data_IF_389142632290
#
_entry.id   IF_389142632290
#
_cell.length_a   1.000
_cell.length_b   1.000
_cell.length_c   1.000
_cell.angle_alpha   90.00
_cell.angle_beta   90.00
_cell.angle_gamma   90.00
#
_symmetry.space_group_name_H-M   'P 1'
#
loop_
_entity.id
_entity.type
_entity.pdbx_description
1 polymer ?
#
# COMPACT_ATOMS: atom_id res chain seq x y z
N UNK A 1 40.37 1.36 -14.59
CA UNK A 1 38.81 1.93 -14.76
C UNK A 1 38.62 3.36 -13.94
N UNK A 2 38.49 4.41 -14.80
CA UNK A 2 37.95 5.26 -13.64
C UNK A 2 36.68 5.48 -12.98
N UNK A 3 36.61 5.55 -11.92
CA UNK A 3 35.13 5.62 -10.75
C UNK A 3 34.26 6.10 -11.64
N UNK A 4 34.29 7.10 -12.65
CA UNK A 4 33.26 7.41 -13.40
C UNK A 4 32.40 6.64 -14.16
N UNK A 5 33.30 5.81 -14.72
CA UNK A 5 32.57 4.58 -15.59
C UNK A 5 32.23 3.25 -14.90
N UNK A 6 32.27 3.44 -13.42
CA UNK A 6 31.79 2.72 -12.74
C UNK A 6 30.26 3.30 -11.94
N UNK A 7 30.56 4.15 -12.19
CA UNK A 7 28.97 4.89 -11.16
C UNK A 7 28.04 5.04 -12.61
N UNK A 8 28.39 5.45 -13.99
CA UNK A 8 27.43 5.42 -15.30
C UNK A 8 27.09 3.68 -15.74
N UNK A 9 28.20 3.24 -15.53
CA UNK A 9 27.56 1.65 -15.49
C UNK A 9 26.38 1.05 -14.69
N UNK A 10 26.62 1.20 -12.90
CA UNK A 10 25.93 1.66 -11.61
C UNK A 10 24.38 1.85 -12.07
N UNK A 11 24.30 3.30 -12.53
CA UNK A 11 23.35 3.99 -12.83
C UNK A 11 22.44 3.26 -14.09
N UNK A 12 23.11 2.61 -14.80
CA UNK A 12 22.28 2.25 -15.98
C UNK A 12 21.87 0.53 -15.79
N UNK A 13 22.43 0.01 -14.93
CA UNK A 13 21.76 -0.94 -14.38
C UNK A 13 20.82 -1.14 -13.68
N UNK A 14 20.71 -0.37 -12.72
CA UNK A 14 19.79 -0.11 -11.86
C UNK A 14 18.43 0.26 -12.60
N UNK A 15 17.81 1.17 -13.57
CA UNK A 15 17.02 1.69 -14.47
C UNK A 15 17.05 0.34 -15.13
N UNK A 16 17.37 -0.81 -15.73
CA UNK A 16 17.41 -1.87 -16.71
C UNK A 16 16.83 -3.02 -16.05
N UNK A 17 17.17 -3.25 -14.30
CA UNK A 17 17.06 -4.13 -13.45
C UNK A 17 15.74 -4.08 -13.56
N UNK A 18 14.50 -3.11 -13.65
CA UNK A 18 12.77 -2.64 -13.37
C UNK A 18 12.20 -3.43 -14.30
N UNK A 19 13.15 -4.21 -15.50
CA UNK A 19 12.43 -4.99 -16.70
C UNK A 19 12.44 -6.45 -16.83
N UNK A 20 13.61 -6.80 -15.91
CA UNK A 20 13.71 -8.45 -16.07
C UNK A 20 13.11 -9.14 -15.06
N UNK A 21 11.98 -8.88 -14.34
CA UNK A 21 10.63 -9.60 -13.40
C UNK A 21 9.79 -10.77 -14.18
N UNK A 22 10.26 -11.68 -15.21
CA UNK A 22 9.94 -12.55 -15.75
C UNK A 22 9.55 -13.51 -14.80
N UNK A 23 9.77 -13.99 -13.46
CA UNK A 23 9.24 -14.56 -11.95
C UNK A 23 8.14 -13.70 -11.88
N UNK A 24 8.58 -12.33 -11.25
CA UNK A 24 7.12 -11.68 -11.10
C UNK A 24 5.72 -11.80 -11.60
N UNK A 25 5.98 -12.47 -13.13
CA UNK A 25 4.24 -12.89 -13.32
C UNK A 25 3.74 -13.65 -12.75
N UNK A 26 4.07 -14.59 -12.09
CA UNK A 26 3.13 -15.52 -10.89
C UNK A 26 2.52 -14.76 -10.02
N UNK A 27 3.52 -14.06 -9.04
CA UNK A 27 3.25 -13.10 -8.05
C UNK A 27 2.40 -11.61 -8.75
N UNK A 28 2.56 -11.19 -9.65
CA UNK A 28 1.57 -10.18 -10.31
C UNK A 28 0.15 -11.14 -10.67
N UNK A 29 0.36 -11.98 -10.97
CA UNK A 29 -1.04 -12.94 -11.45
C UNK A 29 -1.61 -13.14 -9.64
N UNK A 30 -1.25 -13.59 -8.56
CA UNK A 30 -1.46 -13.70 -7.77
C UNK A 30 -1.86 -12.65 -6.95
N UNK A 31 -1.09 -11.44 -7.31
CA UNK A 31 -1.47 -9.91 -6.62
C UNK A 31 -2.39 -9.18 -7.69
N UNK A 32 -2.76 -9.74 -8.66
CA UNK A 32 -3.89 -9.23 -9.34
C UNK A 32 -5.07 -9.68 -9.34
N UNK A 33 -4.58 -11.36 -8.59
CA UNK A 33 -5.77 -12.02 -8.58
C UNK A 33 -6.15 -11.39 -6.98
N UNK A 34 -5.26 -10.98 -6.05
CA UNK A 34 -5.80 -10.38 -5.10
C UNK A 34 -6.68 -9.54 -5.35
N UNK A 35 -5.63 -8.22 -6.33
CA UNK A 35 -6.52 -6.99 -6.31
C UNK A 35 -7.65 -7.62 -7.29
N UNK A 36 -7.69 -8.25 -8.18
CA UNK A 36 -8.93 -8.41 -8.89
C UNK A 36 -10.21 -9.21 -7.65
N UNK A 37 -9.81 -9.53 -6.98
CA UNK A 37 -10.81 -10.12 -5.44
C UNK A 37 -11.14 -9.09 -4.55
N UNK A 38 -10.26 -8.11 -4.20
CA UNK A 38 -10.01 -7.15 -3.73
C UNK A 38 -11.38 -5.80 -3.91
N UNK A 39 -11.16 -5.94 -5.30
CA UNK A 39 -11.83 -4.40 -6.25
C UNK A 39 -13.26 -5.36 -6.65
N UNK A 40 -12.78 -6.81 -6.90
CA UNK A 40 -13.87 -7.53 -7.05
C UNK A 40 -15.13 -7.95 -6.41
N UNK A 41 -14.45 -8.33 -4.62
CA UNK A 41 -15.32 -8.10 -3.73
C UNK A 41 -16.70 -6.98 -3.47
N UNK A 42 -16.41 -5.98 -3.90
CA UNK A 42 -17.66 -4.95 -4.10
C UNK A 42 -18.63 -5.92 -4.92
N UNK A 43 -18.24 -6.33 -5.96
CA UNK A 43 -19.18 -6.19 -7.39
C UNK A 43 -20.00 -7.33 -6.73
N UNK A 44 -19.82 -8.84 -5.70
CA UNK A 44 -20.37 -9.46 -5.19
C UNK A 44 -21.79 -8.97 -4.75
N UNK A 45 -21.58 -8.01 -4.14
CA UNK A 45 -22.71 -7.42 -3.42
C UNK A 45 -23.90 -6.87 -4.33
N UNK A 46 -23.47 -6.65 -5.97
CA UNK A 46 -24.16 -6.12 -6.77
C UNK A 46 -24.96 -7.49 -7.40
N UNK A 47 -25.03 -8.61 -6.89
CA UNK A 47 -25.52 -10.48 -7.14
C UNK A 47 -27.04 -10.37 -7.50
N UNK A 48 -27.28 -9.53 -6.53
CA UNK A 48 -29.08 -9.16 -6.48
C UNK A 48 -29.28 -8.36 -7.46
N UNK A 49 -28.52 -7.69 -8.37
CA UNK A 49 -28.98 -6.83 -9.34
C UNK A 49 -28.80 -7.28 -10.36
N UNK A 50 -27.61 -8.26 -10.83
CA UNK A 50 -27.52 -9.51 -11.72
C UNK A 50 -28.67 -10.37 -11.94
N UNK A 51 -29.05 -10.89 -10.90
CA UNK A 51 -30.03 -11.52 -10.94
C UNK A 51 -31.59 -10.81 -11.15
N UNK A 52 -32.06 -9.95 -10.70
CA UNK A 52 -33.26 -8.78 -11.06
C UNK A 52 -33.06 -8.73 -12.56
N UNK A 53 -31.64 -8.23 -13.22
CA UNK A 53 -31.96 -7.93 -14.72
C UNK A 53 -32.09 -9.35 -15.53
N UNK A 54 -31.50 -10.21 -14.82
CA UNK A 54 -31.81 -11.79 -15.58
C UNK A 54 -33.39 -12.29 -15.45
N UNK A 55 -34.24 -11.72 -14.16
CA UNK A 55 -35.69 -12.28 -14.27
C UNK A 55 -36.12 -12.81 -15.60
N UNK A 56 -35.83 -12.44 -16.62
CA UNK A 56 -36.70 -12.73 -18.13
C UNK A 56 -36.09 -14.21 -18.69
N UNK A 57 -34.39 -14.91 -17.75
CA UNK A 57 -33.85 -15.93 -18.15
C UNK A 57 -33.55 -16.26 -17.10
N UNK A 58 -33.85 -16.28 -15.76
CA UNK A 58 -33.32 -17.16 -14.73
C UNK A 58 -34.20 -17.45 -14.11
N UNK A 59 -34.45 -18.35 -13.46
CA UNK A 59 -35.16 -19.40 -12.65
C UNK A 59 -35.60 -18.12 -11.26
N UNK A 60 -36.98 -18.49 -10.57
CA UNK A 60 -36.68 -17.40 -9.36
C UNK A 60 -35.59 -18.16 -8.26
N UNK A 61 -35.48 -19.24 -8.32
CA UNK A 61 -34.03 -19.58 -6.90
C UNK A 61 -33.74 -18.95 -7.57
N UNK A 62 -32.80 -18.94 -8.50
CA UNK A 62 -31.08 -17.96 -9.08
C UNK A 62 -31.22 -16.36 -8.47
N UNK A 63 -32.46 -15.79 -8.75
CA UNK A 63 -32.59 -14.44 -7.85
C UNK A 63 -32.60 -14.62 -6.65
N UNK A 64 -33.42 -15.40 -5.66
CA UNK A 64 -33.39 -15.22 -4.42
C UNK A 64 -31.57 -16.03 -4.12
N UNK A 65 -31.44 -16.77 -4.77
CA UNK A 65 -29.85 -17.29 -4.10
C UNK A 65 -28.87 -15.98 -4.26
N UNK A 66 -29.23 -15.01 -5.28
CA UNK A 66 -28.18 -13.91 -5.42
C UNK A 66 -28.88 -13.05 -4.69
N UNK A 67 -29.85 -12.49 -3.86
CA UNK A 67 -30.12 -11.76 -2.54
C UNK A 67 -29.81 -12.21 -1.68
N UNK A 68 -29.84 -13.54 -1.53
CA UNK A 68 -29.10 -14.43 -0.36
C UNK A 68 -27.30 -14.47 -0.23
N UNK A 69 -26.62 -14.10 -1.58
CA UNK A 69 -24.94 -13.78 -1.54
C UNK A 69 -24.83 -12.50 -1.26
N UNK A 70 -25.61 -11.65 -2.15
CA UNK A 70 -25.67 -10.39 -1.74
C UNK A 70 -25.59 -9.68 -0.31
N UNK A 71 -27.05 -10.45 0.97
CA UNK A 71 -26.76 -10.06 1.97
C UNK A 71 -25.55 -11.03 2.79
N UNK A 72 -25.30 -11.85 2.53
CA UNK A 72 -24.47 -12.31 2.84
C UNK A 72 -22.47 -11.35 3.20
N UNK A 73 -22.59 -10.95 1.91
CA UNK A 73 -21.84 -10.48 1.88
C UNK A 73 -21.69 -8.94 2.76
N UNK A 74 -23.18 -8.43 3.01
CA UNK A 74 -23.20 -7.50 3.71
C UNK A 74 -23.08 -7.25 4.95
N UNK A 75 -23.80 -8.66 5.35
CA UNK A 75 -23.31 -9.01 7.02
C UNK A 75 -21.86 -9.82 7.41
N UNK A 76 -21.17 -10.52 6.73
CA UNK A 76 -19.84 -10.84 6.68
C UNK A 76 -18.74 -9.20 6.49
N UNK A 77 -19.18 -7.98 5.54
CA UNK A 77 -18.49 -6.93 6.33
C UNK A 77 -18.65 -6.29 7.33
N UNK A 78 -20.39 -6.27 7.81
CA UNK A 78 -20.50 -5.58 8.91
C UNK A 78 -20.02 -6.78 10.04
N UNK A 79 -20.31 -7.79 10.24
CA UNK A 79 -20.08 -8.75 11.02
C UNK A 79 -17.71 -8.38 11.37
N UNK A 80 -17.56 -8.66 10.89
CA UNK A 80 -15.81 -8.43 10.48
C UNK A 80 -15.19 -7.32 11.15
N UNK A 81 -15.62 -5.93 10.27
CA UNK A 81 -15.53 -4.75 10.92
C UNK A 81 -15.81 -4.69 12.68
N UNK A 82 -16.92 -5.43 12.95
CA UNK A 82 -17.14 -5.68 14.35
C UNK A 82 -16.21 -6.74 14.95
N UNK A 83 -16.30 -7.29 14.73
CA UNK A 83 -15.39 -8.18 15.45
C UNK A 83 -13.96 -7.70 15.68
N UNK A 84 -13.68 -7.31 14.30
CA UNK A 84 -12.06 -6.40 14.14
C UNK A 84 -12.18 -5.57 15.33
N UNK A 85 -13.15 -4.44 15.26
CA UNK A 85 -13.10 -3.59 16.43
C UNK A 85 -13.16 -4.01 18.07
N UNK A 86 -14.10 -4.91 17.95
CA UNK A 86 -13.98 -5.63 19.76
C UNK A 86 -12.98 -6.48 19.91
N UNK A 87 -12.06 -6.23 18.56
CA UNK A 87 -10.65 -6.40 19.71
C UNK A 87 -9.64 -5.12 20.17
N UNK A 88 -10.27 -4.19 19.81
CA UNK A 88 -9.50 -3.00 19.90
C UNK A 88 -10.04 -2.12 21.40
N UNK A 89 -11.08 -2.53 21.79
CA UNK A 89 -11.85 -1.77 22.51
C UNK A 89 -11.91 -2.38 23.64
N UNK A 90 -11.59 -1.70 24.90
CA UNK A 90 -11.43 -2.12 26.42
C UNK A 90 -12.98 -3.19 26.49
N UNK A 91 -12.92 -4.69 26.72
CA UNK A 91 -13.81 -5.66 27.44
C UNK A 91 -14.61 -5.49 28.43
N UNK A 92 -13.97 -4.62 29.36
CA UNK A 92 -14.60 -4.25 30.56
C UNK A 92 -15.63 -2.90 30.52
N UNK A 93 -15.55 -1.79 29.75
CA UNK A 93 -16.04 -1.03 29.61
C UNK A 93 -17.80 -0.84 29.44
N UNK A 94 -18.89 -0.44 29.81
CA UNK A 94 -19.73 -0.68 30.50
C UNK A 94 -20.52 0.13 28.69
N UNK A 95 -20.16 0.74 27.95
CA UNK A 95 -20.04 1.19 26.57
C UNK A 95 -19.81 0.19 25.25
N UNK A 96 -19.32 -0.76 25.34
CA UNK A 96 -18.77 -1.56 24.21
C UNK A 96 -19.49 -2.04 23.13
N UNK A 97 -20.76 -2.81 24.01
CA UNK A 97 -22.05 -2.61 23.51
C UNK A 97 -22.53 -2.05 22.38
N UNK A 98 -22.63 -0.25 23.08
CA UNK A 98 -23.02 0.38 22.56
C UNK A 98 -22.44 0.85 21.29
N UNK A 99 -20.95 0.99 21.36
CA UNK A 99 -19.56 1.70 20.28
C UNK A 99 -19.60 0.59 19.13
N UNK A 100 -20.24 -0.43 19.58
CA UNK A 100 -20.27 -1.52 18.39
C UNK A 100 -21.18 -1.61 17.78
N UNK A 101 -22.47 -1.29 18.39
CA UNK A 101 -23.87 -1.08 17.56
C UNK A 101 -23.95 -0.18 16.93
N UNK A 102 -23.08 1.44 17.29
CA UNK A 102 -22.96 2.26 16.45
C UNK A 102 -22.49 1.98 15.27
N UNK A 103 -21.16 1.08 15.26
CA UNK A 103 -20.17 0.87 14.56
C UNK A 103 -20.91 -0.10 13.34
N UNK A 104 -21.57 -0.74 13.46
CA UNK A 104 -22.71 -1.46 12.58
C UNK A 104 -23.79 -1.21 12.00
N UNK A 105 -24.50 0.01 12.59
CA UNK A 105 -25.30 1.03 12.50
C UNK A 105 -24.67 1.83 11.16
N UNK A 106 -23.32 2.66 11.21
CA UNK A 106 -22.89 3.57 10.34
C UNK A 106 -22.60 2.54 9.21
N UNK A 107 -21.87 1.50 9.43
CA UNK A 107 -21.35 0.26 8.34
C UNK A 107 -22.16 -0.14 7.64
N UNK A 108 -23.43 -0.35 8.54
CA UNK A 108 -24.40 -1.21 7.73
C UNK A 108 -25.57 -0.59 6.83
N UNK A 109 -25.45 1.08 7.25
CA UNK A 109 -25.92 1.88 6.62
C UNK A 109 -25.40 2.48 4.95
N UNK A 110 -24.17 2.41 5.22
CA UNK A 110 -23.49 2.75 3.89
C UNK A 110 -23.56 1.32 3.52
N UNK A 111 -23.18 0.24 3.47
CA UNK A 111 -22.99 -0.79 2.67
C UNK A 111 -24.42 -0.91 2.21
N UNK A 112 -25.72 -0.93 2.90
CA UNK A 112 -26.81 -1.35 2.43
C UNK A 112 -27.54 -0.08 1.48
N UNK A 113 -27.04 1.27 1.14
CA UNK A 113 -26.93 2.46 0.31
C UNK A 113 -26.16 2.90 -0.68
N UNK A 114 -25.35 1.62 -0.57
CA UNK A 114 -24.38 2.32 -1.47
C UNK A 114 -23.99 1.23 -2.59
N UNK A 115 -24.06 -0.43 -2.33
CA UNK A 115 -23.88 -1.51 -2.82
C UNK A 115 -25.46 -2.29 -2.98
N UNK A 116 -26.77 -1.77 -2.16
CA UNK A 116 -27.72 -2.54 -2.87
C UNK A 116 -28.78 -1.07 -3.23
N UNK A 117 -29.06 -0.46 -2.50
CA UNK A 117 -29.76 0.48 -2.61
C UNK A 117 -30.03 1.38 -4.07
N UNK A 118 -29.37 2.32 -4.12
CA UNK A 118 -28.98 3.16 -5.11
C UNK A 118 -28.24 2.35 -6.58
N UNK A 119 -27.87 1.40 -6.44
CA UNK A 119 -27.56 0.72 -7.50
C UNK A 119 -28.96 0.11 -8.17
N UNK A 120 -29.60 -0.82 -7.35
CA UNK A 120 -30.40 -1.18 -7.79
C UNK A 120 -31.70 -0.67 -8.21
N UNK A 121 -31.71 0.84 -7.90
CA UNK A 121 -32.47 1.79 -8.76
C UNK A 121 -31.87 2.45 -9.54
N UNK A 122 -30.66 2.95 -10.00
CA UNK A 122 -30.25 3.29 -11.04
C UNK A 122 -29.86 2.11 -12.27
N UNK A 123 -29.85 0.58 -12.02
CA UNK A 123 -30.15 -0.30 -12.92
C UNK A 123 -31.54 -0.05 -13.43
N UNK A 124 -32.49 -0.70 -12.11
CA UNK A 124 -34.27 -0.19 -13.08
C UNK A 124 -34.47 0.99 -13.79
N UNK A 125 -34.07 2.20 -13.89
CA UNK A 125 -34.39 3.61 -13.84
C UNK A 125 -33.91 3.24 -15.37
N UNK A 126 -31.99 2.82 -15.46
CA UNK A 126 -32.00 2.58 -16.99
C UNK A 126 -32.49 1.44 -17.76
N UNK A 127 -33.04 0.06 -17.21
CA UNK A 127 -33.93 -0.70 -17.91
C UNK A 127 -34.96 -0.29 -18.24
N UNK A 128 -36.15 0.37 -17.64
CA UNK A 128 -36.88 1.08 -17.67
C UNK A 128 -36.87 2.25 -18.69
N UNK A 129 -36.17 3.20 -18.86
CA UNK A 129 -35.95 4.12 -19.90
C UNK A 129 -35.64 3.68 -21.20
N UNK A 130 -34.96 2.64 -21.28
CA UNK A 130 -34.72 2.29 -22.56
C UNK A 130 -35.29 0.99 -23.08
N UNK A 131 -36.29 0.50 -22.39
CA UNK A 131 -37.36 -0.30 -22.78
C UNK A 131 -38.01 0.42 -23.88
N UNK A 132 -38.52 1.57 -24.06
CA UNK A 132 -38.96 1.52 -25.10
C UNK A 132 -37.86 1.98 -26.34
N UNK A 133 -37.15 2.54 -26.56
CA UNK A 133 -36.05 2.67 -26.98
C UNK A 133 -35.44 1.20 -27.89
N UNK A 134 -35.09 -0.18 -27.18
CA UNK A 134 -35.09 -1.43 -27.42
C UNK A 134 -36.11 -1.83 -28.49
N UNK A 135 -37.64 -1.30 -27.91
CA UNK A 135 -38.81 -1.74 -28.58
C UNK A 135 -39.26 -1.64 -30.00
N UNK A 136 -38.25 -0.72 -30.60
CA UNK A 136 -37.94 -0.49 -32.06
C UNK A 136 -37.67 -1.60 -33.15
N UNK A 137 -36.40 -2.23 -32.07
CA UNK A 137 -35.64 -3.28 -32.89
C UNK A 137 -36.20 -4.57 -33.86
N UNK A 138 -35.83 -4.79 -34.62
CA UNK A 138 -36.42 -6.07 -35.59
C UNK A 138 -35.96 -7.03 -34.62
N UNK A 139 -34.81 -7.15 -33.86
CA UNK A 139 -34.53 -8.42 -33.43
C UNK A 139 -35.40 -8.67 -32.53
N UNK A 140 -36.15 -10.18 -32.11
CA UNK A 140 -36.95 -9.91 -31.33
C UNK A 140 -35.99 -10.77 -29.66
N UNK A 141 -34.46 -10.51 -30.42
CA UNK A 141 -33.84 -11.68 -28.95
C UNK A 141 -33.19 -9.77 -28.27
N UNK A 142 -32.46 -8.71 -29.21
CA UNK A 142 -32.52 -7.57 -28.70
C UNK A 142 -33.68 -6.79 -28.42
N UNK A 143 -34.79 -7.30 -28.21
CA UNK A 143 -35.97 -6.37 -27.99
C UNK A 143 -36.13 -6.54 -26.07
N UNK A 144 -36.02 -8.15 -25.99
CA UNK A 144 -35.99 -9.05 -24.78
C UNK A 144 -35.10 -8.84 -23.77
N UNK A 145 -33.94 -8.49 -24.23
CA UNK A 145 -32.93 -8.68 -23.62
C UNK A 145 -31.24 -7.29 -23.71
N UNK A 146 -31.78 -6.71 -24.70
CA UNK A 146 -31.32 -5.33 -24.89
C UNK A 146 -31.46 -4.70 -23.55
N UNK A 147 -32.27 -4.10 -23.08
CA UNK A 147 -32.54 -3.54 -21.71
C UNK A 147 -31.78 -3.78 -20.60
N UNK A 148 -31.41 -4.98 -20.38
CA UNK A 148 -30.78 -5.64 -19.00
C UNK A 148 -29.72 -5.72 -19.10
N UNK A 149 -29.24 -6.00 -20.82
CA UNK A 149 -27.28 -6.06 -20.93
C UNK A 149 -27.13 -4.61 -20.93
N UNK A 150 -27.82 -3.65 -21.36
CA UNK A 150 -28.08 -1.98 -21.06
C UNK A 150 -27.38 -1.99 -19.83
N UNK A 151 -28.57 -1.94 -18.50
CA UNK A 151 -28.80 -2.08 -17.28
C UNK A 151 -27.41 -2.93 -16.82
N UNK A 152 -27.03 -3.76 -16.92
CA UNK A 152 -25.61 -4.26 -16.62
C UNK A 152 -24.78 -4.09 -16.97
N UNK A 153 -24.52 -3.77 -18.08
CA UNK A 153 -22.97 -3.04 -18.52
C UNK A 153 -22.70 -1.56 -17.51
N UNK A 154 -24.00 -0.98 -17.16
CA UNK A 154 -23.68 0.30 -16.14
C UNK A 154 -22.91 -0.20 -14.81
N UNK A 155 -22.93 -1.41 -13.85
CA UNK A 155 -22.75 -1.83 -12.81
C UNK A 155 -21.10 -1.53 -12.51
N UNK A 156 -20.23 -1.45 -13.63
CA UNK A 156 -18.57 -1.53 -13.22
C UNK A 156 -18.18 0.30 -13.11
N UNK A 157 -19.70 1.24 -13.31
CA UNK A 157 -19.55 2.58 -12.88
C UNK A 157 -19.94 2.74 -11.20
N UNK A 158 -21.22 1.93 -11.05
CA UNK A 158 -21.87 2.17 -10.11
C UNK A 158 -21.30 2.63 -8.76
N UNK A 159 -19.71 2.14 -8.50
CA UNK A 159 -19.61 2.39 -7.61
C UNK A 159 -18.46 3.76 -7.42
N UNK A 160 -17.95 4.10 -8.37
CA UNK A 160 -17.24 5.36 -9.08
C UNK A 160 -18.25 6.30 -8.88
N UNK A 161 -19.55 6.17 -9.42
CA UNK A 161 -20.44 7.31 -8.85
C UNK A 161 -20.76 7.97 -7.47
N UNK A 162 -21.29 6.37 -6.93
CA UNK A 162 -22.05 6.63 -5.63
C UNK A 162 -21.21 6.26 -4.11
N UNK A 163 -20.19 5.38 -4.25
CA UNK A 163 -19.49 5.19 -3.01
C UNK A 163 -18.84 6.74 -2.23
N UNK A 164 -18.14 7.57 -2.98
CA UNK A 164 -17.92 8.83 -1.75
C UNK A 164 -19.28 9.71 -1.57
N UNK A 165 -20.37 10.08 -2.61
CA UNK A 165 -21.07 11.30 -2.12
C UNK A 165 -21.69 10.35 -0.70
N UNK A 166 -22.53 8.86 -0.90
CA UNK A 166 -22.99 8.48 -0.19
C UNK A 166 -22.44 8.24 1.56
N UNK A 167 -21.04 7.99 1.33
CA UNK A 167 -20.30 8.09 2.60
C UNK A 167 -20.02 9.16 3.10
N UNK A 168 -20.00 10.35 2.46
CA UNK A 168 -20.22 11.77 3.01
C UNK A 168 -21.51 11.93 3.31
N UNK A 169 -22.84 11.56 2.96
CA UNK A 169 -24.12 11.88 3.39
C UNK A 169 -24.39 10.75 4.84
N UNK A 170 -23.82 9.53 5.04
CA UNK A 170 -23.97 9.28 5.79
C UNK A 170 -23.20 9.55 7.28
N UNK A 171 -21.85 9.48 6.63
CA UNK A 171 -21.57 10.28 7.87
C UNK A 171 -21.73 11.45 8.31
N UNK A 172 -22.59 12.31 7.20
CA UNK A 172 -23.05 13.72 8.00
C UNK A 172 -23.94 13.42 8.66
N UNK A 173 -24.81 12.47 8.36
CA UNK A 173 -26.34 12.35 9.32
C UNK A 173 -25.62 11.69 10.70
N UNK A 174 -24.67 10.54 10.37
CA UNK A 174 -24.20 10.02 11.70
C UNK A 174 -23.55 10.57 12.64
N UNK A 175 -23.05 11.48 12.33
CA UNK A 175 -22.70 12.56 12.85
C UNK A 175 -23.18 13.75 13.67
N UNK A 176 -23.99 14.10 13.07
CA UNK A 176 -25.46 14.83 13.21
C UNK A 176 -26.04 14.04 14.69
N UNK A 177 -26.77 13.07 14.43
CA UNK A 177 -27.13 12.19 15.37
C UNK A 177 -26.63 12.31 16.61
N UNK A 178 -24.92 12.19 16.40
CA UNK A 178 -23.96 11.92 17.39
C UNK A 178 -24.05 13.09 18.66
N UNK A 179 -23.63 14.03 17.53
CA UNK A 179 -23.55 15.58 17.72
C UNK A 179 -25.26 16.25 18.74
N UNK A 180 -26.27 15.78 18.43
CA UNK A 180 -27.36 15.99 18.71
C UNK A 180 -27.39 15.24 20.51
N UNK A 181 -26.89 13.85 20.47
CA UNK A 181 -26.97 13.11 21.15
C UNK A 181 -26.08 13.48 22.42
N UNK A 182 -25.01 14.10 22.20
CA UNK A 182 -23.90 14.60 22.93
C UNK A 182 -24.24 15.97 23.60
N UNK A 183 -25.18 16.48 22.91
CA UNK A 183 -25.67 17.89 23.34
C UNK A 183 -26.62 17.97 24.38
N UNK A 184 -27.34 16.56 23.98
CA UNK A 184 -28.69 16.37 24.88
C UNK A 184 -28.13 15.82 26.52
N UNK A 185 -27.34 15.63 26.42
CA UNK A 185 -26.30 14.33 27.54
C UNK A 185 -25.37 15.72 28.48
N UNK A 186 -25.32 17.23 28.03
CA UNK A 186 -24.61 18.26 28.13
C UNK A 186 -23.45 18.15 28.27
N UNK A 187 -22.99 18.23 27.33
CA UNK A 187 -21.74 18.46 26.57
C UNK A 187 -21.60 19.95 26.20
N UNK A 188 -20.43 20.78 26.99
CA UNK A 188 -20.90 21.95 26.47
C UNK A 188 -20.08 22.09 25.54
N UNK A 189 -19.28 21.36 25.00
CA UNK A 189 -18.59 21.84 23.21
C UNK A 189 -19.80 21.35 22.24
N UNK A 190 -20.39 20.69 22.70
CA UNK A 190 -21.27 19.94 21.20
C UNK A 190 -22.57 21.08 21.30
N UNK A 191 -22.82 21.78 22.21
CA UNK A 191 -23.68 22.64 22.85
C UNK A 191 -23.47 24.05 21.93
N UNK A 192 -22.66 24.42 21.83
CA UNK A 192 -22.05 25.59 21.77
C UNK A 192 -21.56 25.61 19.88
N UNK A 193 -21.42 24.43 19.36
CA UNK A 193 -20.85 23.97 18.27
C UNK A 193 -21.94 24.16 17.02
N UNK A 194 -23.22 23.58 18.33
CA UNK A 194 -24.69 24.06 17.26
C UNK A 194 -25.28 24.96 17.68
N UNK A 195 -25.37 25.69 18.34
CA UNK A 195 -25.55 27.62 18.53
C UNK A 195 -25.13 28.44 17.62
N UNK A 196 -23.11 28.15 17.19
CA UNK A 196 -22.45 28.61 15.97
C UNK A 196 -22.85 27.96 14.76
N UNK A 197 -23.62 26.95 14.58
CA UNK A 197 -23.76 26.88 13.46
C UNK A 197 -23.03 25.51 12.59
N UNK A 198 -21.85 25.19 12.88
CA UNK A 198 -21.17 24.89 12.42
C UNK A 198 -21.16 23.35 12.24
N UNK A 199 -22.55 22.43 12.39
CA UNK A 199 -22.58 21.43 12.17
C UNK A 199 -21.70 20.33 10.89
N UNK A 200 -21.21 20.78 10.03
CA UNK A 200 -20.65 20.08 9.23
C UNK A 200 -19.35 19.85 8.90
N UNK A 201 -18.73 19.95 10.35
CA UNK A 201 -16.91 19.40 10.74
C UNK A 201 -17.31 18.42 11.29
N UNK A 202 -17.40 17.31 11.01
CA UNK A 202 -17.26 15.81 12.10
C UNK A 202 -16.49 15.78 13.22
N UNK A 203 -16.92 15.18 14.45
CA UNK A 203 -16.48 14.57 15.57
C UNK A 203 -14.97 13.88 15.28
N UNK A 204 -14.78 13.23 14.05
CA UNK A 204 -13.78 12.82 13.55
C UNK A 204 -12.76 12.75 12.13
N UNK A 205 -12.25 14.44 12.39
CA UNK A 205 -11.08 14.97 12.34
C UNK A 205 -10.32 15.65 12.97
N UNK A 206 -9.86 15.14 13.76
CA UNK A 206 -8.39 15.90 14.00
C UNK A 206 -7.35 14.99 13.12
N UNK A 207 -7.48 15.19 11.93
CA UNK A 207 -6.13 16.01 11.42
C UNK A 207 -4.98 16.83 11.83
N UNK A 208 -4.21 16.09 12.52
CA UNK A 208 -3.50 17.59 13.09
C UNK A 208 -3.19 18.78 11.85
N UNK A 209 -4.06 19.60 11.27
CA UNK A 209 -4.02 20.65 11.15
C UNK A 209 -5.24 21.39 11.12
N UNK A 210 -5.13 22.53 11.48
CA UNK A 210 -6.21 23.43 12.02
C UNK A 210 -7.31 23.85 12.91
N UNK A 211 -6.19 23.81 14.24
CA UNK A 211 -7.18 24.46 15.39
C UNK A 211 -5.62 25.81 15.64
N UNK A 212 -5.92 26.85 14.97
CA UNK A 212 -5.90 28.15 15.90
C UNK A 212 -6.60 28.38 16.59
N UNK A 213 -6.51 28.37 17.80
CA UNK A 213 -7.09 29.39 19.01
C UNK A 213 -7.60 28.25 20.42
N UNK A 214 -6.36 29.01 20.70
CA UNK A 214 -6.15 28.50 21.97
C UNK A 214 -4.69 28.66 22.85
N UNK A 215 -4.08 29.96 22.67
CA UNK A 215 -3.23 30.50 23.78
C UNK A 215 -1.48 29.81 24.02
N UNK A 216 -1.05 28.71 23.23
CA UNK A 216 -0.07 28.25 23.31
C UNK A 216 1.30 28.50 21.73
N UNK A 217 2.28 29.01 22.03
CA UNK A 217 2.94 30.14 21.10
C UNK A 217 3.29 29.69 20.32
N UNK A 218 3.10 29.99 18.84
CA UNK A 218 3.35 29.89 17.84
C UNK A 218 4.68 30.50 17.55
N UNK A 219 5.63 30.17 18.22
CA UNK A 219 6.96 30.50 18.04
C UNK A 219 7.74 28.84 17.48
N UNK A 220 6.99 27.65 17.62
CA UNK A 220 7.76 26.15 17.65
C UNK A 220 6.96 25.64 16.08
N UNK A 221 5.32 26.18 15.91
CA UNK A 221 4.73 25.66 14.40
C UNK A 221 5.56 26.28 12.86
N UNK A 222 6.74 27.18 13.15
CA UNK A 222 7.40 27.74 12.54
C UNK A 222 8.55 27.01 11.74
N UNK A 223 9.04 26.14 12.02
CA UNK A 223 10.29 25.16 11.30
C UNK A 223 10.11 24.26 11.09
N UNK A 224 9.31 23.22 10.93
CA UNK A 224 9.49 22.11 10.22
C UNK A 224 8.36 21.41 9.54
N UNK A 225 8.31 21.49 8.50
CA UNK A 225 7.45 21.00 7.03
C UNK A 225 7.56 20.11 7.10
N UNK A 226 6.90 18.77 7.32
CA UNK A 226 7.02 17.19 6.91
C UNK A 226 6.64 17.37 5.16
N UNK A 227 7.66 16.69 4.96
CA UNK A 227 7.69 16.22 3.34
C UNK A 227 7.28 15.33 2.77
N UNK A 228 7.23 13.97 3.87
CA UNK A 228 6.39 12.97 3.85
C UNK A 228 6.84 11.84 4.61
N UNK A 229 6.31 10.13 4.98
CA UNK A 229 6.38 9.36 5.68
C UNK A 229 6.93 8.05 4.71
N UNK A 230 7.92 7.20 5.16
CA UNK A 230 7.64 6.34 3.86
C UNK A 230 8.11 4.98 4.85
N UNK A 231 7.64 3.83 4.39
CA UNK A 231 7.92 2.60 5.23
C UNK A 231 7.99 1.79 4.28
N UNK A 232 9.34 0.79 5.23
CA UNK A 232 9.48 -0.28 4.38
C UNK A 232 9.97 -2.06 5.20
N UNK A 233 9.76 -2.90 4.58
CA UNK A 233 9.61 -4.37 5.52
C UNK A 233 10.34 -5.51 4.38
N UNK A 234 11.48 -6.12 4.81
CA UNK A 234 12.58 -6.71 4.54
C UNK A 234 12.50 -8.23 4.92
N UNK A 235 12.19 -9.26 4.15
CA UNK A 235 12.03 -10.60 4.53
C UNK A 235 13.38 -10.98 4.22
N UNK A 236 14.30 -11.35 5.34
CA UNK A 236 16.13 -12.43 4.98
C UNK A 236 15.23 -13.60 3.90
N UNK A 237 14.87 -14.42 4.40
CA UNK A 237 14.56 -15.76 3.72
C UNK A 237 14.34 -15.73 1.81
N UNK A 238 13.79 -13.95 1.46
CA UNK A 238 13.60 -13.94 0.39
C UNK A 238 14.87 -13.32 -0.10
N UNK A 239 15.56 -12.80 0.04
CA UNK A 239 16.56 -11.93 -0.11
C UNK A 239 17.83 -13.36 -0.37
N UNK A 240 17.69 -13.84 0.60
CA UNK A 240 18.92 -14.95 0.73
C UNK A 240 18.50 -16.14 -0.79
N UNK A 241 17.34 -15.93 -1.32
CA UNK A 241 16.50 -16.84 -2.86
C UNK A 241 17.02 -15.62 -3.40
N UNK A 242 17.26 -14.31 -3.63
CA UNK A 242 17.17 -13.62 -4.66
C UNK A 242 18.58 -13.45 -4.98
N UNK A 243 19.77 -13.42 -3.60
CA UNK A 243 21.41 -14.02 -3.73
C UNK A 243 21.74 -15.01 -4.36
N UNK A 244 21.06 -16.47 -3.98
CA UNK A 244 21.28 -17.73 -4.45
C UNK A 244 20.74 -17.72 -6.02
N UNK A 245 19.76 -16.85 -6.41
CA UNK A 245 19.25 -17.13 -7.84
C UNK A 245 20.33 -16.19 -8.58
N UNK A 246 20.71 -15.01 -7.98
CA UNK A 246 21.79 -14.58 -8.66
C UNK A 246 23.07 -15.29 -9.02
N UNK A 247 23.66 -15.77 -8.07
CA UNK A 247 24.81 -16.85 -7.92
C UNK A 247 24.38 -18.10 -9.12
N UNK A 248 23.63 -18.31 -9.10
CA UNK A 248 23.08 -19.64 -10.15
C UNK A 248 23.24 -18.95 -11.72
N UNK A 249 23.07 -17.82 -11.96
CA UNK A 249 23.15 -17.23 -13.18
C UNK A 249 24.89 -17.10 -13.27
N UNK A 250 25.27 -16.78 -12.62
CA UNK A 250 27.04 -16.11 -12.80
C UNK A 250 27.94 -17.67 -12.66
N UNK A 251 27.51 -18.86 -11.96
CA UNK A 251 28.35 -19.84 -12.11
C UNK A 251 28.94 -20.09 -13.68
N UNK A 252 27.83 -20.53 -14.45
CA UNK A 252 28.40 -20.78 -15.58
C UNK A 252 29.80 -19.95 -16.06
N UNK A 253 29.66 -18.68 -15.44
CA UNK A 253 30.68 -17.47 -15.92
C UNK A 253 31.96 -17.69 -15.13
N UNK A 254 31.92 -18.53 -14.05
CA UNK A 254 32.69 -18.40 -13.40
C UNK A 254 33.39 -19.99 -12.80
N UNK A 255 32.81 -20.88 -13.60
CA UNK A 255 33.53 -22.07 -14.04
C UNK A 255 34.10 -21.83 -15.03
N UNK A 256 35.79 -22.34 -14.69
CA UNK A 256 37.04 -22.30 -16.28
C UNK A 256 36.20 -23.45 -16.84
N UNK A 257 37.02 -23.21 -18.09
CA UNK A 257 36.54 -23.93 -19.23
C UNK A 257 37.06 -25.61 -19.49
N UNK A 258 37.32 -25.97 -18.16
CA UNK A 258 38.38 -27.30 -17.88
C UNK A 258 37.05 -28.41 -16.90
N UNK A 259 36.42 -28.37 -17.22
CA UNK A 259 35.32 -29.45 -16.42
C UNK A 259 34.06 -30.06 -17.11
N UNK A 260 34.53 -30.72 -18.81
CA UNK A 260 33.38 -31.20 -19.49
C UNK A 260 33.50 -32.54 -18.72
N UNK A 261 31.91 -32.82 -18.58
CA UNK A 261 31.40 -34.29 -17.84
C UNK A 261 29.60 -33.63 -18.20
N UNK A 262 29.21 -34.18 -19.14
CA UNK A 262 27.82 -34.25 -19.03
C UNK A 262 27.30 -35.45 -17.91
N UNK A 263 26.27 -34.89 -16.52
CA UNK A 263 25.90 -36.02 -16.36
C UNK A 263 24.41 -34.87 -15.55
N UNK A 264 23.41 -35.65 -16.56
CA UNK A 264 21.77 -35.51 -16.32
C UNK A 264 21.40 -36.01 -15.37
N UNK A 265 21.04 -35.23 -14.03
CA UNK A 265 20.93 -35.63 -12.32
C UNK A 265 20.05 -34.76 -12.25
N UNK A 266 18.71 -35.38 -11.54
CA UNK A 266 17.55 -34.18 -11.41
C UNK A 266 17.92 -33.38 -9.91
N UNK A 267 18.53 -32.34 -9.99
CA UNK A 267 18.78 -30.98 -8.94
C UNK A 267 17.92 -31.23 -7.66
N UNK A 268 17.85 -32.00 -6.86
CA UNK A 268 17.25 -31.92 -5.20
C UNK A 268 17.49 -30.62 -4.69
N UNK A 269 16.23 -29.90 -3.79
CA UNK A 269 16.24 -28.82 -3.45
C UNK A 269 17.51 -28.29 -3.08
N UNK A 270 18.07 -27.11 -3.19
CA UNK A 270 19.22 -26.19 -2.60
C UNK A 270 19.21 -25.66 -1.42
N UNK A 271 19.05 -26.33 -0.35
CA UNK A 271 18.83 -26.34 1.61
C UNK A 271 19.76 -26.47 1.59
N UNK A 272 21.30 -27.45 1.50
CA UNK A 272 21.73 -28.12 2.23
C UNK A 272 23.52 -27.81 1.41
N UNK A 273 23.92 -27.02 0.55
CA UNK A 273 24.92 -26.93 -0.11
C UNK A 273 26.10 -25.76 0.78
N UNK A 274 27.41 -26.22 1.05
CA UNK A 274 28.14 -25.90 2.14
C UNK A 274 28.23 -24.34 1.32
N UNK A 275 28.15 -23.51 2.50
CA UNK A 275 28.53 -22.07 2.17
C UNK A 275 30.20 -21.62 1.67
N UNK A 276 30.21 -21.60 0.57
CA UNK A 276 31.18 -20.70 0.09
C UNK A 276 31.77 -21.23 -1.21
N UNK A 277 30.62 -20.99 -2.43
CA UNK A 277 30.75 -20.83 -3.52
C UNK A 277 31.08 -19.26 -4.07
N UNK A 278 32.01 -19.06 -5.08
CA UNK A 278 32.86 -17.87 -5.34
C UNK A 278 31.80 -17.11 -5.74
N UNK A 279 30.37 -17.94 -6.76
CA UNK A 279 29.53 -16.98 -7.42
C UNK A 279 28.67 -16.79 -6.44
N UNK A 280 28.49 -17.07 -5.38
CA UNK A 280 27.73 -16.94 -4.27
C UNK A 280 27.63 -15.45 -3.66
N UNK A 281 29.45 -15.44 -3.26
CA UNK A 281 30.26 -14.56 -2.66
C UNK A 281 30.63 -13.03 -4.01
N UNK A 282 30.41 -13.55 -4.73
CA UNK A 282 30.11 -12.38 -5.96
C UNK A 282 28.55 -11.91 -5.77
N UNK A 283 27.76 -12.61 -6.52
CA UNK A 283 26.36 -12.16 -6.16
C UNK A 283 26.33 -11.26 -4.91
N UNK A 284 26.53 -11.78 -3.72
CA UNK A 284 26.48 -11.19 -2.55
C UNK A 284 27.50 -9.75 -2.80
N UNK A 285 28.41 -9.88 -2.73
CA UNK A 285 29.29 -8.43 -3.50
C UNK A 285 28.38 -7.16 -4.16
N UNK A 286 27.84 -8.59 -5.56
CA UNK A 286 26.96 -7.09 -6.64
C UNK A 286 25.87 -6.88 -5.59
N UNK A 287 25.11 -7.43 -5.03
CA UNK A 287 24.20 -6.49 -4.01
C UNK A 287 24.30 -5.72 -2.96
N UNK A 288 25.64 -5.95 -1.95
CA UNK A 288 26.25 -4.88 -1.79
C UNK A 288 26.44 -3.58 -1.97
N UNK A 289 26.91 -3.68 -3.30
CA UNK A 289 27.65 -2.88 -4.57
C UNK A 289 26.39 -2.48 -4.83
N UNK A 290 25.37 -2.53 -4.84
CA UNK A 290 23.73 -1.65 -5.28
C UNK A 290 22.81 -0.76 -4.26
N UNK A 291 22.97 -1.54 -2.84
CA UNK A 291 22.24 -0.81 -1.87
C UNK A 291 23.36 -0.31 -0.59
N UNK A 292 24.68 -0.16 -0.75
CA UNK A 292 25.69 0.36 0.05
C UNK A 292 26.15 1.46 -0.77
N UNK A 293 26.05 3.17 -0.07
CA UNK A 293 26.75 4.17 -0.26
C UNK A 293 28.43 4.08 0.01
N UNK A 294 29.07 5.14 -0.80
CA UNK A 294 30.41 4.90 -0.45
C UNK A 294 31.26 4.88 0.88
N UNK A 295 30.25 5.09 1.87
CA UNK A 295 30.42 5.51 3.20
C UNK A 295 30.40 3.99 3.48
N UNK A 296 29.00 3.52 3.48
CA UNK A 296 28.70 2.67 4.14
C UNK A 296 29.32 0.59 3.74
N UNK A 297 29.64 0.84 2.45
CA UNK A 297 30.90 0.21 2.00
C UNK A 297 32.07 -0.44 2.38
N UNK A 298 33.04 0.99 2.45
CA UNK A 298 34.16 1.05 3.38
C UNK A 298 33.69 0.38 5.13
N UNK A 299 32.82 0.88 5.68
CA UNK A 299 33.02 -0.27 6.99
C UNK A 299 32.36 -1.13 6.93
N UNK A 300 31.15 -1.70 5.60
CA UNK A 300 31.26 -3.09 5.28
C UNK A 300 32.50 -4.06 4.85
N UNK A 301 33.10 -3.34 4.47
CA UNK A 301 34.30 -4.63 3.92
C UNK A 301 35.42 -4.72 5.21
N UNK A 302 35.32 -3.49 6.04
CA UNK A 302 36.12 -3.85 7.72
C UNK A 302 35.31 -4.99 8.34
N UNK A 303 33.87 -4.82 8.50
CA UNK A 303 33.40 -5.61 9.14
C UNK A 303 32.81 -6.85 9.00
N UNK A 304 32.94 -7.26 7.60
CA UNK A 304 32.34 -8.18 7.04
C UNK A 304 32.76 -9.38 7.19
N UNK A 305 34.20 -9.55 7.25
CA UNK A 305 34.94 -10.88 7.43
C UNK A 305 34.69 -11.35 8.69
N UNK A 306 34.68 -10.89 9.80
CA UNK A 306 34.62 -11.09 10.83
C UNK A 306 33.04 -11.43 11.22
N UNK A 307 31.91 -11.40 10.50
CA UNK A 307 30.09 -11.10 10.54
C UNK A 307 30.02 -12.79 9.87
N UNK A 308 29.04 -13.15 10.61
CA UNK A 308 28.22 -14.59 9.84
C UNK A 308 27.50 -14.02 8.65
N UNK A 309 27.08 -15.22 8.06
CA UNK A 309 26.20 -15.01 6.40
C UNK A 309 25.14 -14.32 6.77
N UNK A 310 24.79 -14.54 8.09
CA UNK A 310 23.29 -14.25 7.95
C UNK A 310 23.29 -12.55 8.84
N UNK A 311 24.21 -12.60 9.23
CA UNK A 311 24.76 -11.08 9.80
C UNK A 311 25.15 -10.18 8.84
N UNK A 312 25.77 -10.87 7.73
CA UNK A 312 26.02 -9.94 6.50
C UNK A 312 24.53 -9.31 5.63
N UNK A 313 23.83 -10.67 5.80
CA UNK A 313 22.76 -10.54 5.15
C UNK A 313 21.68 -9.43 5.82
N UNK A 314 21.50 -9.92 7.30
CA UNK A 314 20.65 -8.94 8.03
C UNK A 314 21.00 -7.16 8.04
N UNK A 315 22.94 -7.14 8.02
CA UNK A 315 22.90 -5.50 7.65
C UNK A 315 22.58 -5.42 6.65
N UNK A 316 22.70 -5.46 5.17
CA UNK A 316 22.42 -5.32 3.51
C UNK A 316 20.90 -5.35 3.85
N UNK A 317 19.58 -6.00 3.84
CA UNK A 317 18.42 -6.05 4.68
C UNK A 317 18.15 -4.74 5.08
N UNK A 318 18.75 -4.45 5.95
CA UNK A 318 18.55 -3.38 6.95
C UNK A 318 18.63 -2.10 6.28
N UNK A 319 20.03 -1.84 5.70
CA UNK A 319 20.39 -0.56 5.13
C UNK A 319 19.49 -0.81 3.39
N UNK A 320 18.99 -1.54 2.90
CA UNK A 320 17.98 -1.45 1.48
C UNK A 320 16.74 -1.03 2.44
N UNK A 321 15.97 -1.69 3.81
CA UNK A 321 14.43 -1.11 4.13
C UNK A 321 14.56 0.20 4.67
N UNK A 322 15.73 0.64 5.06
CA UNK A 322 16.08 2.33 5.35
C UNK A 322 16.14 3.13 4.33
N UNK A 323 16.51 2.79 3.03
CA UNK A 323 16.62 3.22 1.71
C UNK A 323 15.50 3.43 1.13
N UNK A 324 14.29 2.51 0.58
CA UNK A 324 13.39 1.94 0.59
C UNK A 324 12.25 2.86 0.82
N UNK A 325 12.14 2.97 2.25
CA UNK A 325 11.28 3.77 3.19
C UNK A 325 11.84 5.38 2.93
N UNK A 326 13.12 5.52 2.87
CA UNK A 326 13.31 7.22 2.43
C UNK A 326 12.83 7.91 1.00
N UNK A 327 12.81 6.36 0.04
CA UNK A 327 12.80 6.79 -1.50
C UNK A 327 11.39 7.47 -1.26
N UNK A 328 10.32 5.75 -0.87
CA UNK A 328 8.51 6.24 -0.42
C UNK A 328 8.41 7.98 0.37
N UNK A 329 9.54 8.27 1.10
CA UNK A 329 8.76 9.78 1.93
C UNK A 329 9.25 10.78 1.21
N UNK A 330 9.90 10.42 0.06
CA UNK A 330 10.26 11.70 -0.46
C UNK A 330 9.74 12.16 -2.16
N UNK A 331 9.52 10.67 -2.85
CA UNK A 331 8.92 10.57 -4.14
C UNK A 331 7.79 11.20 -4.25
N UNK A 332 7.23 12.03 -4.89
CA UNK A 332 7.74 12.36 -6.20
C UNK A 332 8.78 13.69 -6.01
N UNK A 333 8.93 14.48 -5.00
CA UNK A 333 9.77 15.49 -4.87
C UNK A 333 11.24 15.30 -4.81
N UNK A 334 11.76 13.99 -4.61
CA UNK A 334 13.57 14.13 -4.86
C UNK A 334 13.45 12.51 -5.30
N UNK A 335 13.92 12.41 -6.70
CA UNK A 335 14.19 11.34 -6.87
C UNK A 335 15.42 10.72 -6.23
N UNK A 336 15.89 9.71 -4.98
CA UNK A 336 17.12 9.09 -4.43
C UNK A 336 17.42 8.00 -5.25
N UNK A 337 18.62 7.45 -5.43
CA UNK A 337 19.14 6.38 -5.88
C UNK A 337 19.53 6.03 -4.45
N UNK A 338 20.13 4.13 -4.25
CA UNK A 338 19.90 3.90 -3.40
C UNK A 338 21.96 4.38 -2.40
N UNK A 339 22.07 4.43 -3.49
CA UNK A 339 23.89 5.12 -3.34
C UNK A 339 23.97 6.51 -2.75
N UNK A 340 22.61 6.59 -2.75
CA UNK A 340 22.89 8.36 -2.52
C UNK A 340 22.44 8.77 -0.86
N UNK A 341 22.07 7.79 -0.27
CA UNK A 341 21.76 7.57 0.97
C UNK A 341 22.69 7.21 1.84
N UNK A 342 23.30 7.31 3.00
CA UNK A 342 24.18 6.08 4.01
C UNK A 342 22.92 6.36 5.34
N UNK A 343 23.31 4.69 5.91
CA UNK A 343 22.74 4.84 7.57
C UNK A 343 23.93 5.10 8.29
N UNK A 344 24.03 6.18 8.94
CA UNK A 344 25.23 6.24 10.09
C UNK A 344 24.72 6.55 11.33
N UNK A 345 25.89 5.76 11.88
CA UNK A 345 25.38 5.75 13.76
C UNK A 345 26.43 7.24 14.28
N UNK A 346 25.83 8.06 14.74
CA UNK A 346 26.97 9.14 15.66
C UNK A 346 27.05 8.43 17.06
N UNK A 347 28.40 8.02 17.37
CA UNK A 347 28.70 8.03 18.47
C UNK A 347 28.08 8.76 19.79
N UNK A 348 27.61 10.28 19.46
CA UNK A 348 27.01 10.86 20.41
C UNK A 348 25.59 11.04 20.47
N UNK A 349 25.00 10.28 19.38
CA UNK A 349 23.35 9.77 19.69
C UNK A 349 23.47 8.35 19.56
N UNK A 350 22.25 7.38 20.53
CA UNK A 350 22.45 6.00 20.36
C UNK A 350 21.25 5.80 18.98
N UNK A 351 20.55 6.47 18.79
CA UNK A 351 19.54 7.11 17.31
C UNK A 351 20.70 6.55 16.11
N UNK A 352 20.01 5.56 15.57
CA UNK A 352 21.00 5.45 13.50
C UNK A 352 19.80 6.79 13.21
N UNK A 353 20.92 7.50 12.18
CA UNK A 353 20.34 8.74 11.12
C UNK A 353 20.45 8.50 9.95
N UNK A 354 20.02 8.92 9.05
CA UNK A 354 19.87 9.01 7.62
C UNK A 354 20.16 10.12 7.04
N UNK A 355 21.61 10.36 6.32
CA UNK A 355 21.98 11.18 5.53
C UNK A 355 22.07 11.18 4.19
N UNK A 356 21.86 12.09 3.50
CA UNK A 356 22.12 12.10 1.85
C UNK A 356 24.10 12.08 1.65
N UNK A 357 24.41 11.34 0.51
CA UNK A 357 25.73 11.33 0.78
C UNK A 357 25.98 11.54 -1.10
N UNK A 358 26.43 13.02 -1.00
CA UNK A 358 25.73 13.28 -2.88
C UNK A 358 27.49 13.01 -3.42
N UNK A 359 27.60 12.22 -4.20
CA UNK A 359 28.76 12.11 -4.78
C UNK A 359 29.26 13.27 -5.84
N UNK A 360 30.72 13.14 -6.72
CA UNK A 360 31.21 14.56 -7.33
C UNK A 360 30.02 14.76 -8.51
N UNK A 361 29.40 14.62 -8.70
CA UNK A 361 28.49 14.67 -9.87
C UNK A 361 26.71 14.47 -9.68
N UNK A 362 26.83 13.59 -8.59
CA UNK A 362 24.99 13.85 -7.99
C UNK A 362 24.64 14.80 -8.40
N UNK A 363 23.69 15.08 -9.23
CA UNK A 363 22.58 16.41 -9.29
C UNK A 363 21.11 15.32 -8.95
N UNK A 364 20.65 16.42 -8.02
CA UNK A 364 19.32 15.74 -7.59
C UNK A 364 18.00 16.07 -8.49
N UNK A 365 17.20 15.66 -8.91
CA UNK A 365 16.04 15.90 -9.56
C UNK A 365 14.75 15.70 -9.16
N UNK A 366 13.90 15.88 -9.39
CA UNK A 366 12.30 15.79 -8.83
C UNK A 366 11.75 14.37 -9.83
N UNK A 367 10.62 13.81 -9.59
CA UNK A 367 9.90 12.73 -10.67
C UNK A 367 9.67 13.76 -11.97
N UNK A 368 8.98 14.43 -12.09
CA UNK A 368 9.25 15.47 -12.82
C UNK A 368 10.27 16.13 -14.10
N UNK A 369 11.44 15.63 -13.27
CA UNK A 369 13.59 16.09 -13.77
C UNK A 369 13.12 17.46 -13.77
N UNK A 370 12.57 18.60 -12.19
CA UNK A 370 13.43 19.77 -12.03
C UNK A 370 14.01 19.63 -11.27
N UNK A 371 15.35 20.48 -11.50
CA UNK A 371 16.00 20.93 -10.04
C UNK A 371 15.30 20.63 -8.58
N UNK A 372 16.01 19.52 -7.90
CA UNK A 372 16.07 19.42 -6.74
C UNK A 372 17.05 19.63 -5.85
N UNK A 373 18.14 20.20 -6.08
CA UNK A 373 19.00 20.44 -5.53
C UNK A 373 19.06 21.38 -3.97
N UNK A 374 18.07 22.59 -3.98
CA UNK A 374 17.70 22.61 -2.62
C UNK A 374 16.96 22.52 -1.62
N UNK A 375 15.87 21.39 -2.16
CA UNK A 375 15.44 20.48 -1.21
C UNK A 375 16.55 19.20 -0.53
N UNK A 376 17.58 18.78 -1.63
CA UNK A 376 18.89 17.89 -1.17
C UNK A 376 19.31 18.51 -0.22
N UNK A 377 19.52 19.83 0.00
CA UNK A 377 20.21 20.73 1.14
C UNK A 377 19.55 20.64 2.39
N UNK A 378 18.16 20.89 2.03
CA UNK A 378 17.96 21.25 3.30
C UNK A 378 16.95 20.08 4.12
N UNK A 379 16.78 19.04 3.41
CA UNK A 379 15.97 17.93 3.93
C UNK A 379 16.41 16.98 4.94
N UNK A 380 15.74 17.06 6.27
CA UNK A 380 16.31 16.12 7.21
C UNK A 380 15.55 14.71 7.20
N UNK A 381 16.44 13.82 7.68
CA UNK A 381 15.31 12.34 8.08
C UNK A 381 15.43 12.50 8.84
N UNK A 382 14.53 11.28 9.59
CA UNK A 382 13.75 10.52 11.25
C UNK A 382 13.89 9.12 10.53
N UNK A 383 14.78 8.69 11.22
CA UNK A 383 15.11 6.97 11.03
C UNK A 383 14.66 6.34 12.06
N UNK A 384 13.35 5.36 11.88
CA UNK A 384 13.59 4.16 13.02
C UNK A 384 13.40 2.87 12.39
N UNK A 385 13.88 1.97 12.86
CA UNK A 385 14.36 0.76 12.05
C UNK A 385 14.13 -0.46 13.39
N UNK A 386 13.69 -1.25 13.35
CA UNK A 386 13.49 -2.43 13.72
C UNK A 386 13.60 -4.29 13.15
N UNK A 387 14.42 -4.80 13.72
CA UNK A 387 14.44 -6.22 13.03
C UNK A 387 14.12 -7.11 13.96
N UNK A 388 13.37 -8.50 14.49
CA UNK A 388 12.99 -9.26 14.84
C UNK A 388 13.13 -10.70 14.01
N UNK A 389 13.47 -11.85 14.33
CA UNK A 389 13.85 -12.67 13.58
C UNK A 389 14.30 -12.76 12.21
N UNK A 390 13.05 -13.23 11.23
CA UNK A 390 13.87 -12.94 9.66
C UNK A 390 12.86 -11.86 8.55
N UNK A 391 12.45 -10.52 9.68
CA UNK A 391 12.13 -9.61 9.39
C UNK A 391 12.77 -8.13 9.79
N UNK A 392 12.71 -7.57 8.95
CA UNK A 392 13.70 -6.28 8.94
C UNK A 392 12.54 -5.37 8.68
N UNK A 393 12.19 -3.97 9.25
CA UNK A 393 11.34 -2.69 9.26
C UNK A 393 11.86 -1.38 9.17
N UNK A 394 11.51 -0.48 8.64
CA UNK A 394 12.10 0.80 8.75
C UNK A 394 11.01 1.63 8.65
N UNK A 395 10.69 2.96 9.50
CA UNK A 395 10.37 3.84 9.02
C UNK A 395 10.66 5.60 9.37
N UNK A 396 10.85 5.89 7.70
CA UNK A 396 11.59 7.31 7.56
C UNK A 396 10.48 8.39 7.91
N UNK A 397 10.56 9.40 8.41
CA UNK A 397 9.95 10.52 8.27
C UNK A 397 10.39 11.55 7.56
N UNK A 398 10.54 12.36 6.31
CA UNK A 398 11.22 13.12 5.63
C UNK A 398 10.96 14.56 5.89
N UNK A 399 11.70 15.56 6.56
CA UNK A 399 11.31 16.92 6.71
C UNK A 399 11.87 17.86 5.99
N UNK A 400 11.23 19.09 6.03
CA UNK A 400 12.39 20.13 5.07
C UNK A 400 11.89 21.68 6.08
N UNK A 401 13.33 22.03 6.93
CA UNK A 401 13.00 23.08 7.63
C UNK A 401 12.64 24.39 6.94
#
# INVERSE_FOLDING_TARGET
MSDEVLDIVREHHEQSAHIDEGIGRYTAYTMRLKTLITTGSRYIAYSSEVGEALRPLARPAVVTTAYAISWAYIFGDVGYTCWQASKGLDKDSPTMKADLAWIAARRGTFQTLASLYLPALTIHSIVRYSGPVFAKFRSVRVRALGPSILGLLTVPLLPLIFDHPVETAVENVFDSIEFHIAAWKGDKMAQKSLEDGNLLRGYYLTTPQDESENGVSTHLAGQLAVLGLGVDMVCLPRMHRLVARHAARLTPLVRPAAATAPQYAPTAPADDAPVTSPALAMAARHFARRVLSPSEELVYQRVSPGLSHEARMRYLATRWACKEAAYKAVYPHLRLLATHLAVKRDDSMPKPSLWLEPGPHTVWRSANGASADALAESIRFHLSISHDGDYVVASVLAEQP
#
